data_IF_693990351046
#
_entry.id   IF_693990351046
#
_cell.length_a   1.000
_cell.length_b   1.000
_cell.length_c   1.000
_cell.angle_alpha   90.00
_cell.angle_beta   90.00
_cell.angle_gamma   90.00
#
_symmetry.space_group_name_H-M   'P 1'
#
loop_
_entity.id
_entity.type
_entity.pdbx_description
1 polymer ?
#
# COMPACT_ATOMS: atom_id res chain seq x y z
N UNK A 1 17.24 -3.90 -13.02
CA UNK A 1 15.68 -4.10 -12.97
C UNK A 1 15.31 -3.28 -11.74
N UNK A 2 14.45 -2.69 -11.42
CA UNK A 2 13.31 -2.81 -10.13
C UNK A 2 12.94 -3.63 -9.81
N UNK A 3 12.97 -4.16 -8.58
CA UNK A 3 11.68 -5.32 -8.11
C UNK A 3 10.64 -4.70 -7.73
N UNK A 4 10.55 -3.63 -7.08
CA UNK A 4 9.61 -2.99 -6.08
C UNK A 4 9.32 -1.27 -5.99
N UNK A 5 8.56 -1.28 -6.70
CA UNK A 5 8.03 0.49 -6.58
C UNK A 5 7.01 0.24 -5.34
N UNK A 6 7.98 2.00 -4.76
CA UNK A 6 6.90 2.15 -3.50
C UNK A 6 6.41 3.36 -3.59
N UNK A 7 5.30 3.77 -3.60
CA UNK A 7 4.61 5.29 -3.55
C UNK A 7 4.00 5.58 -2.67
N UNK A 8 4.98 6.83 -2.33
CA UNK A 8 4.65 7.50 -1.08
C UNK A 8 3.72 9.19 -1.67
N UNK A 9 2.15 9.01 -1.54
CA UNK A 9 1.47 9.94 -1.29
C UNK A 9 1.75 10.89 -0.47
N UNK A 10 2.12 12.03 -0.88
CA UNK A 10 2.47 13.34 0.11
C UNK A 10 1.61 14.80 -0.56
N UNK A 11 1.27 15.03 0.87
CA UNK A 11 0.28 16.28 0.72
C UNK A 11 0.39 17.32 1.89
N UNK A 12 1.34 18.57 2.15
CA UNK A 12 1.78 18.80 2.91
C UNK A 12 1.85 18.13 4.46
N UNK A 13 3.15 17.38 3.97
CA UNK A 13 3.53 16.42 4.43
C UNK A 13 5.14 16.64 5.07
N UNK A 14 5.69 17.69 5.20
CA UNK A 14 7.23 18.09 5.49
C UNK A 14 7.27 17.40 7.25
N UNK A 15 6.28 17.40 7.95
CA UNK A 15 6.98 16.95 9.29
C UNK A 15 6.61 15.30 9.39
N UNK A 16 6.51 14.70 8.29
CA UNK A 16 6.68 13.33 8.56
C UNK A 16 7.40 12.58 7.35
N UNK A 17 7.53 12.71 6.22
CA UNK A 17 7.50 12.28 5.17
C UNK A 17 9.35 11.33 5.10
N UNK A 18 10.43 12.34 5.83
CA UNK A 18 11.31 12.47 5.99
C UNK A 18 12.19 10.86 6.85
N UNK A 19 11.10 10.36 7.91
CA UNK A 19 10.69 9.33 8.67
C UNK A 19 10.65 7.63 7.65
N UNK A 20 9.93 8.06 6.81
CA UNK A 20 9.08 7.25 5.70
C UNK A 20 10.12 6.96 4.78
N UNK A 21 10.97 8.26 4.15
CA UNK A 21 11.56 8.04 2.91
C UNK A 21 12.97 6.71 3.60
N UNK A 22 13.38 7.56 5.17
CA UNK A 22 15.01 6.89 5.76
C UNK A 22 14.34 5.65 5.93
N UNK A 23 13.20 5.33 6.25
CA UNK A 23 12.89 3.90 6.70
C UNK A 23 13.26 2.92 5.26
N UNK A 24 13.06 3.13 3.62
CA UNK A 24 12.83 2.23 3.49
C UNK A 24 14.36 2.29 2.55
N UNK A 25 15.05 3.24 2.53
CA UNK A 25 16.70 3.91 1.62
C UNK A 25 17.56 2.94 1.62
N UNK A 26 17.92 1.89 2.77
CA UNK A 26 18.52 0.67 3.35
C UNK A 26 18.91 -0.38 2.37
N UNK A 27 17.45 -0.41 1.33
CA UNK A 27 17.04 -1.60 0.79
C UNK A 27 17.20 -1.72 -0.37
N UNK A 28 18.27 -0.72 -0.71
CA UNK A 28 18.89 -0.29 -2.33
C UNK A 28 18.26 -0.27 -3.30
N UNK A 29 19.63 -0.03 -4.59
CA UNK A 29 18.99 0.32 -6.10
C UNK A 29 18.10 -0.08 -6.57
N UNK A 30 17.53 -1.66 -5.96
CA UNK A 30 16.12 -2.41 -6.55
C UNK A 30 15.20 -2.00 -6.21
N UNK A 31 15.25 -1.32 -4.95
CA UNK A 31 13.41 -0.50 -5.07
C UNK A 31 13.68 0.77 -5.85
N UNK A 32 12.31 1.50 -6.00
CA UNK A 32 12.19 2.30 -6.56
C UNK A 32 11.48 3.05 -5.96
N UNK A 33 11.60 4.27 -5.22
CA UNK A 33 10.72 5.49 -4.29
C UNK A 33 10.34 6.43 -5.40
N UNK A 34 8.98 6.29 -5.37
CA UNK A 34 7.96 7.39 -6.10
C UNK A 34 7.40 8.17 -4.73
N UNK A 35 8.02 9.16 -4.62
CA UNK A 35 7.44 10.37 -3.67
C UNK A 35 6.43 11.24 -4.61
N UNK A 36 5.52 11.34 -4.02
CA UNK A 36 4.24 11.69 -5.40
C UNK A 36 3.70 13.14 -4.58
N UNK A 37 3.87 13.93 -4.68
CA UNK A 37 3.50 15.59 -4.16
C UNK A 37 2.57 15.80 -4.76
N UNK A 38 1.00 15.80 -4.29
CA UNK A 38 -0.18 16.16 -4.63
C UNK A 38 -0.49 17.48 -4.50
N UNK A 39 0.18 18.20 -4.88
CA UNK A 39 0.04 19.54 -5.40
C UNK A 39 0.37 20.54 -3.74
N UNK A 40 1.21 19.96 -2.88
CA UNK A 40 1.76 20.97 -1.27
C UNK A 40 1.73 21.97 -2.10
N UNK A 41 0.89 22.73 -0.54
CA UNK A 41 1.41 24.49 -1.32
C UNK A 41 1.77 25.11 0.69
N UNK A 42 1.14 24.26 1.50
CA UNK A 42 1.24 25.20 2.63
C UNK A 42 3.09 24.65 3.33
N UNK A 43 4.10 24.13 2.65
CA UNK A 43 4.98 23.35 3.52
C UNK A 43 6.26 23.23 2.89
N UNK A 44 7.11 22.61 2.70
CA UNK A 44 8.30 22.31 2.03
C UNK A 44 8.37 20.61 1.49
N UNK A 45 7.39 20.66 1.55
CA UNK A 45 7.09 19.18 1.08
C UNK A 45 7.76 18.80 -0.61
N UNK A 46 7.29 19.64 -1.58
CA UNK A 46 7.66 19.79 -2.49
C UNK A 46 9.53 19.70 -2.62
N UNK A 47 9.91 21.09 -1.99
CA UNK A 47 11.57 20.92 -2.19
C UNK A 47 12.05 19.53 -1.81
N UNK A 48 11.47 18.99 -0.24
CA UNK A 48 11.89 17.83 0.21
C UNK A 48 11.87 16.95 -0.55
N UNK A 49 10.78 16.51 -1.44
CA UNK A 49 10.50 15.79 -2.81
C UNK A 49 12.12 15.43 -3.27
N UNK A 50 11.74 16.77 -4.09
CA UNK A 50 13.04 17.23 -5.11
C UNK A 50 14.60 17.08 -4.57
N UNK A 51 14.58 17.27 -3.22
CA UNK A 51 16.08 16.97 -2.63
C UNK A 51 16.68 15.88 -2.45
N UNK A 52 15.59 14.82 -1.95
CA UNK A 52 15.61 13.21 -2.13
C UNK A 52 15.77 12.39 -3.25
N UNK A 53 14.98 13.25 -4.45
CA UNK A 53 15.39 12.38 -5.52
C UNK A 53 16.76 12.98 -6.47
N UNK A 54 16.81 14.00 -5.98
CA UNK A 54 18.37 14.59 -6.33
C UNK A 54 19.55 13.99 -5.76
N UNK A 55 19.54 13.77 -4.54
CA UNK A 55 20.25 13.15 -3.28
C UNK A 55 20.56 11.16 -3.94
N UNK A 56 19.85 10.62 -4.08
CA UNK A 56 18.98 9.48 -4.55
C UNK A 56 18.80 9.15 -5.79
N UNK A 57 19.25 9.48 -6.78
CA UNK A 57 18.49 9.33 -8.03
C UNK A 57 18.31 8.23 -8.69
N UNK A 58 19.55 7.22 -8.16
CA UNK A 58 18.86 5.80 -8.75
C UNK A 58 17.99 4.95 -7.81
N UNK A 59 17.37 5.74 -6.64
CA UNK A 59 16.34 4.93 -5.84
C UNK A 59 14.63 5.89 -5.55
N UNK A 60 15.00 7.14 -5.85
CA UNK A 60 14.16 7.91 -5.84
C UNK A 60 13.70 8.83 -6.77
N UNK A 61 12.53 9.12 -6.99
CA UNK A 61 11.77 9.78 -8.28
C UNK A 61 10.78 10.72 -7.54
N UNK A 62 10.59 11.84 -7.94
CA UNK A 62 9.71 13.24 -7.20
C UNK A 62 8.67 13.23 -8.74
N UNK A 63 7.57 13.25 -8.29
CA UNK A 63 6.67 13.37 -9.34
C UNK A 63 5.41 14.08 -8.59
N UNK A 64 5.43 15.47 -9.10
CA UNK A 64 4.14 16.80 -8.96
C UNK A 64 3.08 16.67 -9.62
N UNK A 65 2.34 16.36 -9.17
CA UNK A 65 0.84 16.92 -9.89
C UNK A 65 -0.20 18.06 -9.28
N UNK A 66 -1.11 18.56 -9.87
CA UNK A 66 -2.66 19.34 -8.71
C UNK A 66 -2.88 18.55 -8.13
N UNK A 67 -3.71 18.98 -6.74
CA UNK A 67 -4.50 17.75 -5.84
C UNK A 67 -5.76 17.47 -6.25
N UNK A 68 -5.99 15.96 -6.13
CA UNK A 68 -6.28 15.30 -7.06
C UNK A 68 -7.08 14.39 -5.72
N UNK A 69 -6.30 14.44 -4.98
CA UNK A 69 -6.58 13.31 -3.45
C UNK A 69 -5.79 12.33 -2.96
N UNK A 70 -5.62 11.92 -2.17
CA UNK A 70 -4.71 10.48 -1.54
C UNK A 70 -5.23 9.52 -3.07
N UNK A 71 -6.05 9.35 -3.40
CA UNK A 71 -6.47 7.99 -4.37
C UNK A 71 -5.73 8.39 -5.71
N UNK A 72 -6.01 9.59 -6.50
CA UNK A 72 -5.02 10.14 -7.70
C UNK A 72 -3.58 9.67 -7.23
N UNK A 73 -3.13 10.20 -6.24
CA UNK A 73 -1.59 9.94 -6.11
C UNK A 73 -0.80 8.54 -5.99
N UNK A 74 -1.57 7.78 -5.25
CA UNK A 74 -2.03 6.22 -5.82
C UNK A 74 -1.71 5.89 -6.78
N UNK A 75 -3.21 6.63 -7.82
CA UNK A 75 -3.01 6.61 -9.25
C UNK A 75 -2.08 6.91 -10.37
N UNK A 76 -1.35 7.71 -9.67
CA UNK A 76 -0.04 8.67 -10.41
C UNK A 76 1.62 7.83 -10.13
N UNK A 77 1.73 7.60 -8.82
CA UNK A 77 2.53 6.47 -8.43
C UNK A 77 2.47 5.23 -9.10
N UNK A 78 1.32 4.33 -9.61
CA UNK A 78 1.10 3.64 -10.16
C UNK A 78 1.48 3.61 -11.79
N UNK A 79 1.16 4.74 -12.54
CA UNK A 79 1.30 5.26 -13.40
C UNK A 79 2.66 5.35 -14.14
N UNK A 80 3.57 5.77 -13.08
CA UNK A 80 5.08 5.86 -13.11
C UNK A 80 5.84 5.16 -12.85
N UNK A 81 5.23 4.10 -12.25
CA UNK A 81 6.15 2.49 -11.31
C UNK A 81 6.45 1.93 -12.74
N UNK A 82 7.74 1.44 -12.38
CA UNK A 82 8.37 0.39 -13.01
C UNK A 82 9.28 -0.66 -12.52
N UNK A 83 8.69 -0.86 -10.99
CA UNK A 83 9.18 -2.37 -10.42
C UNK A 83 8.08 -3.19 -10.55
N UNK A 84 8.86 -4.52 -10.56
CA UNK A 84 7.76 -5.71 -10.62
C UNK A 84 6.48 -5.86 -10.06
N UNK A 85 6.70 -5.38 -8.63
CA UNK A 85 5.71 -5.31 -7.36
C UNK A 85 5.31 -3.77 -7.44
N UNK A 86 4.42 -3.36 -6.57
CA UNK A 86 3.78 -1.75 -6.37
C UNK A 86 3.62 -2.02 -5.18
N UNK A 87 3.79 -0.96 -3.72
CA UNK A 87 2.98 -0.94 -3.11
C UNK A 87 2.59 0.74 -2.48
N UNK A 88 1.83 1.36 -1.44
CA UNK A 88 1.97 2.30 -0.80
C UNK A 88 2.20 2.21 0.38
N UNK A 89 2.67 3.24 1.04
CA UNK A 89 3.25 3.64 1.87
C UNK A 89 2.90 5.14 2.49
N UNK A 90 1.74 5.28 2.91
CA UNK A 90 1.52 6.69 3.50
C UNK A 90 2.23 7.81 4.20
N UNK A 91 2.80 8.79 3.84
CA UNK A 91 3.80 9.60 4.09
C UNK A 91 4.03 10.04 5.39
N UNK A 92 3.01 9.68 6.76
CA UNK A 92 2.93 10.20 7.92
C UNK A 92 3.51 8.28 8.58
N UNK A 93 3.45 7.39 7.92
CA UNK A 93 4.14 5.58 8.05
C UNK A 93 5.22 5.40 8.02
N UNK A 94 5.57 4.37 8.16
CA UNK A 94 7.03 3.58 8.01
C UNK A 94 7.27 2.20 7.73
N UNK A 95 8.29 1.77 7.54
CA UNK A 95 8.57 0.38 7.40
C UNK A 95 9.67 -0.15 8.23
N UNK A 96 9.41 -1.31 9.06
CA UNK A 96 10.90 -2.03 9.25
C UNK A 96 11.46 -2.12 7.92
N UNK A 97 13.16 -1.79 7.98
CA UNK A 97 13.90 -1.84 6.86
C UNK A 97 14.40 -3.10 6.68
N UNK A 98 14.24 -3.98 7.74
CA UNK A 98 15.34 -5.55 7.85
C UNK A 98 13.95 -6.52 6.59
N UNK A 99 12.74 -5.97 7.24
CA UNK A 99 11.81 -6.96 6.98
C UNK A 99 11.52 -6.68 5.39
N UNK A 100 11.68 -5.14 4.87
CA UNK A 100 11.43 -4.75 3.79
C UNK A 100 12.26 -5.45 2.58
N UNK A 101 14.02 -5.75 3.40
CA UNK A 101 15.05 -5.99 2.43
C UNK A 101 14.33 -7.56 2.52
N UNK A 102 14.32 -8.45 3.41
CA UNK A 102 13.92 -10.01 3.64
C UNK A 102 12.79 -9.88 2.39
N UNK A 103 11.74 -9.17 2.57
CA UNK A 103 10.88 -9.72 1.64
C UNK A 103 11.24 -9.17 0.03
N UNK A 104 11.90 -7.89 -0.12
CA UNK A 104 12.67 -7.88 -1.50
C UNK A 104 13.25 -8.94 -2.07
N UNK A 105 14.11 -9.13 -1.16
CA UNK A 105 15.06 -10.89 -1.81
C UNK A 105 14.10 -11.52 -2.25
N UNK A 106 12.80 -12.13 -0.98
CA UNK A 106 12.05 -13.23 -1.80
C UNK A 106 10.94 -13.11 -2.82
N UNK A 107 10.68 -11.58 -3.23
CA UNK A 107 10.03 -11.24 -4.21
C UNK A 107 11.40 -11.86 -5.75
N UNK A 108 12.52 -11.35 -5.63
CA UNK A 108 13.34 -11.87 -6.78
C UNK A 108 13.12 -13.39 -6.73
N UNK A 109 13.50 -14.34 -5.48
CA UNK A 109 13.62 -15.51 -5.31
C UNK A 109 11.97 -15.98 -6.11
N UNK A 110 11.20 -15.50 -6.13
CA UNK A 110 9.69 -15.68 -6.94
C UNK A 110 9.27 -15.65 -8.28
N UNK A 111 10.24 -14.58 -8.75
CA UNK A 111 10.00 -14.15 -10.48
C UNK A 111 10.97 -14.75 -10.96
N UNK A 112 11.71 -15.39 -10.05
CA UNK A 112 12.74 -17.15 -10.61
C UNK A 112 11.94 -18.06 -11.09
N UNK A 113 10.99 -18.07 -10.89
CA UNK A 113 9.65 -19.02 -10.57
C UNK A 113 8.35 -18.92 -11.03
N UNK A 114 8.25 -17.51 -11.87
CA UNK A 114 7.30 -17.28 -12.72
C UNK A 114 6.12 -16.25 -11.61
N UNK A 115 6.91 -15.76 -10.49
CA UNK A 115 6.25 -14.93 -9.83
C UNK A 115 4.96 -15.18 -8.81
N UNK A 116 4.43 -14.02 -7.94
CA UNK A 116 3.23 -13.95 -8.12
C UNK A 116 2.30 -12.49 -7.71
N UNK A 117 1.17 -12.90 -8.11
CA UNK A 117 0.16 -11.64 -8.18
C UNK A 117 0.21 -10.85 -6.76
N UNK A 118 0.05 -11.65 -5.82
CA UNK A 118 0.36 -10.84 -3.99
C UNK A 118 0.87 -11.04 -3.57
N UNK A 119 1.98 -10.68 -2.50
CA UNK A 119 2.88 -10.88 -1.56
C UNK A 119 1.72 -9.91 -0.12
N UNK A 120 1.66 -10.68 0.97
CA UNK A 120 1.21 -10.15 1.84
C UNK A 120 2.46 -9.98 3.27
N UNK A 121 1.97 -9.15 4.09
CA UNK A 121 3.13 -9.29 5.19
C UNK A 121 2.61 -8.72 6.65
N UNK A 122 2.94 -8.31 7.55
CA UNK A 122 2.31 -8.21 8.67
C UNK A 122 2.02 -6.59 8.63
N UNK A 123 1.05 -6.10 9.39
CA UNK A 123 1.69 -4.43 9.81
C UNK A 123 1.62 -4.34 11.46
N UNK A 124 1.55 -3.05 12.19
CA UNK A 124 1.76 -2.91 13.65
C UNK A 124 1.13 -1.67 13.64
N UNK A 125 0.10 -1.67 14.57
CA UNK A 125 0.00 -0.26 14.70
C UNK A 125 0.77 0.36 15.74
N UNK A 126 1.14 1.97 15.53
CA UNK A 126 2.04 2.41 16.59
C UNK A 126 1.11 3.43 17.01
N UNK A 127 0.77 2.93 18.16
CA UNK A 127 -0.37 4.13 18.73
C UNK A 127 0.14 5.37 19.65
N UNK A 128 -0.11 6.39 19.20
CA UNK A 128 0.86 7.55 20.45
C UNK A 128 0.54 7.38 22.10
N UNK A 129 1.62 7.09 22.96
CA UNK A 129 0.99 6.70 24.36
C UNK A 129 0.51 5.52 24.65
N UNK A 130 0.42 4.19 23.46
CA UNK A 130 0.15 3.02 23.95
C UNK A 130 1.49 2.36 24.31
N UNK A 131 0.74 1.58 25.53
CA UNK A 131 2.37 0.83 26.32
C UNK A 131 2.27 -0.28 25.32
N UNK A 132 1.54 -0.92 24.45
CA UNK A 132 1.99 -1.99 23.20
C UNK A 132 1.82 -1.65 22.26
N UNK A 133 2.49 -2.06 21.39
CA UNK A 133 2.15 -2.29 19.73
C UNK A 133 0.64 -3.28 19.54
N UNK A 134 -0.08 -2.83 19.09
CA UNK A 134 -1.44 -4.44 17.97
C UNK A 134 -0.36 -4.81 16.80
N UNK A 135 0.24 -5.61 16.85
CA UNK A 135 0.38 -6.14 15.75
C UNK A 135 -0.82 -7.75 15.41
N UNK A 136 -0.87 -6.92 13.62
CA UNK A 136 -1.82 -7.81 12.80
C UNK A 136 -0.98 -8.71 11.82
N UNK A 137 -1.49 -10.16 12.37
CA UNK A 137 -0.83 -11.22 11.82
C UNK A 137 -1.27 -11.89 11.40
N UNK A 138 -1.32 -12.82 9.97
CA UNK A 138 -2.67 -13.20 8.95
C UNK A 138 -2.05 -15.02 9.26
N UNK A 139 -1.24 -15.52 9.68
CA UNK A 139 -0.50 -16.82 9.95
C UNK A 139 -1.55 -17.82 10.08
N UNK A 140 -3.03 -17.63 10.85
CA UNK A 140 -3.62 -18.36 11.11
C UNK A 140 -5.15 -18.58 10.00
N UNK A 141 -4.82 -17.25 9.33
CA UNK A 141 -5.62 -17.38 7.31
C UNK A 141 -4.47 -17.90 6.44
N UNK A 142 -3.98 -17.59 5.96
CA UNK A 142 -3.16 -17.51 5.18
C UNK A 142 -1.35 -18.22 5.52
N UNK A 143 -1.37 -19.76 4.31
CA UNK A 143 0.00 -20.14 4.36
C UNK A 143 1.48 -19.37 4.55
N UNK A 144 2.15 -19.49 5.07
CA UNK A 144 3.63 -19.40 5.76
C UNK A 144 4.24 -19.98 4.54
N UNK A 145 4.93 -18.77 3.40
CA UNK A 145 6.42 -18.89 3.03
C UNK A 145 5.96 -20.41 1.45
N UNK A 146 5.04 -20.28 1.16
CA UNK A 146 4.33 -20.90 0.06
C UNK A 146 3.25 -20.09 -0.72
N UNK A 147 3.31 -20.69 -2.00
CA UNK A 147 2.34 -19.77 -3.12
C UNK A 147 1.48 -20.75 -3.01
N UNK A 148 0.19 -19.92 -2.89
CA UNK A 148 -1.23 -20.55 -2.91
C UNK A 148 -1.89 -19.99 -3.30
N UNK A 149 -3.38 -20.38 -3.51
CA UNK A 149 -4.60 -19.58 -4.59
C UNK A 149 -5.13 -19.24 -3.03
N UNK A 150 -6.70 -18.94 -3.40
CA UNK A 150 -7.73 -18.08 -2.51
C UNK A 150 -8.35 -19.33 -1.77
N UNK A 151 -8.15 -20.66 -2.36
CA UNK A 151 -8.78 -22.00 -1.83
C UNK A 151 -7.93 -22.64 -0.61
N UNK A 152 -6.87 -21.97 -0.52
CA UNK A 152 -6.60 -22.50 1.10
C UNK A 152 -6.15 -21.32 1.74
N UNK A 153 -6.83 -20.30 1.90
CA UNK A 153 -6.89 -19.03 2.45
C UNK A 153 -8.02 -19.45 4.06
N UNK A 154 -7.72 -19.64 5.42
CA UNK A 154 -8.47 -19.95 6.15
C UNK A 154 -9.27 -18.57 6.56
N UNK A 155 -9.70 -18.42 7.52
CA UNK A 155 -10.76 -17.66 8.19
C UNK A 155 -9.72 -16.74 8.72
N UNK A 156 -10.46 -15.25 8.44
CA UNK A 156 -10.03 -14.03 9.38
C UNK A 156 -10.70 -14.07 10.10
N UNK A 157 -10.09 -13.27 11.67
CA UNK A 157 -10.88 -13.30 12.97
C UNK A 157 -11.15 -12.02 12.50
N UNK A 158 -12.87 -12.00 13.55
CA UNK A 158 -13.38 -10.59 13.11
C UNK A 158 -12.43 -9.13 13.26
N UNK A 159 -11.18 -9.10 13.88
CA UNK A 159 -10.44 -7.87 13.94
C UNK A 159 -9.33 -7.89 13.02
N UNK A 160 -9.84 -8.32 12.17
CA UNK A 160 -8.23 -9.26 10.63
C UNK A 160 -9.06 -8.71 9.59
N UNK A 161 -7.92 -7.79 8.81
CA UNK A 161 -8.52 -7.58 7.57
C UNK A 161 -7.20 -7.27 6.88
N UNK A 162 -7.61 -7.48 5.49
CA UNK A 162 -6.14 -7.05 4.37
C UNK A 162 -7.19 -6.02 4.21
N UNK A 163 -5.49 -4.67 4.33
CA UNK A 163 -5.50 -3.74 3.57
C UNK A 163 -4.45 -3.07 2.85
N UNK A 164 -4.27 -2.32 2.08
CA UNK A 164 -3.46 -1.65 1.37
C UNK A 164 -1.89 -1.45 1.83
N UNK A 165 -1.47 -1.66 3.47
CA UNK A 165 -0.93 -1.44 4.28
C UNK A 165 -0.13 -2.57 4.34
N UNK A 166 -0.70 -3.74 4.21
CA UNK A 166 -0.57 -5.31 4.15
C UNK A 166 -0.12 -6.34 2.76
N UNK A 167 -0.26 -5.15 1.47
CA UNK A 167 -0.57 -5.77 0.55
C UNK A 167 0.96 -5.31 -0.69
N UNK A 168 1.30 -6.17 -1.10
CA UNK A 168 2.31 -6.01 -2.79
C UNK A 168 1.61 -6.50 -3.46
N UNK A 169 1.14 -5.66 -4.99
CA UNK A 169 0.34 -6.15 -6.15
C UNK A 169 1.73 -6.24 -6.79
N UNK A 170 1.61 -7.07 -7.69
CA UNK A 170 1.85 -7.16 -8.94
C UNK A 170 1.68 -6.27 -9.97
N UNK A 171 2.96 -5.32 -10.32
CA UNK A 171 2.24 -3.88 -10.83
C UNK A 171 1.93 -3.89 -12.68
N UNK A 172 1.82 -4.90 -12.72
CA UNK A 172 1.28 -5.29 -14.61
C UNK A 172 0.07 -5.74 -13.91
N UNK A 173 -0.26 -6.67 -13.01
CA UNK A 173 -1.76 -7.13 -12.61
C UNK A 173 -2.83 -5.77 -12.60
N UNK A 174 -1.97 -4.37 -11.91
CA UNK A 174 -3.01 -3.58 -11.56
C UNK A 174 -3.47 -2.57 -12.45
N UNK A 175 -2.31 -2.53 -13.46
CA UNK A 175 -2.32 -2.02 -14.62
C UNK A 175 -4.22 -2.70 -15.34
N UNK A 176 -3.52 -3.94 -15.42
CA UNK A 176 -4.36 -5.26 -16.21
C UNK A 176 -6.05 -5.48 -16.14
N UNK A 177 -5.84 -4.89 -14.52
CA UNK A 177 -7.60 -5.01 -13.99
C UNK A 177 -7.75 -3.18 -13.95
N UNK A 178 -6.99 -2.55 -14.65
CA UNK A 178 -7.78 -1.02 -14.39
C UNK A 178 -7.82 -0.24 -13.62
N UNK A 179 -7.36 -0.60 -12.25
CA UNK A 179 -7.12 0.05 -11.05
C UNK A 179 -7.12 1.38 -10.84
N UNK A 180 -8.09 2.05 -10.71
CA UNK A 180 -8.27 3.64 -10.78
C UNK A 180 -8.76 4.06 -9.55
N UNK A 181 -8.46 4.64 -8.22
CA UNK A 181 -8.98 5.39 -7.20
C UNK A 181 -9.87 6.89 -7.95
N UNK A 182 -10.80 7.12 -6.80
CA UNK A 182 -11.48 8.09 -7.38
C UNK A 182 -10.70 9.40 -6.65
N UNK A 183 -10.79 10.55 -7.44
CA UNK A 183 -10.01 11.66 -6.96
C UNK A 183 -11.13 12.61 -5.38
N UNK A 184 -10.70 13.05 -4.58
CA UNK A 184 -10.76 13.99 -3.82
C UNK A 184 -12.00 12.85 -2.85
N UNK A 185 -11.39 11.36 -2.52
CA UNK A 185 -12.60 10.33 -1.54
C UNK A 185 -11.62 9.47 -0.77
N UNK A 186 -12.09 9.97 0.33
CA UNK A 186 -10.99 9.25 1.82
C UNK A 186 -11.98 7.65 1.40
N UNK A 187 -11.22 6.96 1.87
CA UNK A 187 -11.43 5.04 2.38
C UNK A 187 -11.34 4.71 1.23
N UNK A 188 -10.42 5.04 -0.15
CA UNK A 188 -9.71 4.46 -1.07
C UNK A 188 -9.23 3.39 -0.94
N UNK A 189 -8.39 3.20 0.16
CA UNK A 189 -7.30 2.07 0.54
C UNK A 189 -8.23 0.76 0.37
N UNK A 190 -9.59 0.82 0.60
CA UNK A 190 -9.98 -0.06 0.48
C UNK A 190 -11.02 -0.87 -0.55
N UNK A 191 -10.86 0.12 -1.67
CA UNK A 191 -10.73 -0.46 -3.40
C UNK A 191 -9.65 -0.32 -3.84
N UNK A 192 -8.40 0.00 -3.06
CA UNK A 192 -7.52 -0.26 -3.87
C UNK A 192 -7.05 -2.02 -3.21
N UNK A 193 -7.10 -2.79 -1.85
CA UNK A 193 -7.08 -3.60 -1.57
C UNK A 193 -8.01 -4.51 -2.21
N UNK A 194 -9.42 -4.60 -3.10
CA UNK A 194 -10.46 -5.03 -2.51
C UNK A 194 -10.43 -5.41 -4.46
N UNK A 195 -10.51 -4.30 -5.38
CA UNK A 195 -10.65 -4.58 -6.36
C UNK A 195 -10.06 -5.06 -7.36
N UNK A 196 -8.68 -5.42 -7.41
CA UNK A 196 -7.64 -6.30 -8.01
C UNK A 196 -7.94 -7.76 -7.21
N UNK A 197 -8.92 -8.49 -6.33
CA UNK A 197 -8.95 -9.30 -5.82
C UNK A 197 -9.28 -10.86 -6.70
N UNK A 198 -10.28 -10.38 -7.84
CA UNK A 198 -10.62 -11.49 -8.87
C UNK A 198 -9.63 -11.57 -9.54
N UNK A 199 -8.19 -10.76 -9.82
CA UNK A 199 -7.34 -10.99 -10.73
C UNK A 199 -6.32 -11.72 -10.05
N UNK A 200 -6.38 -12.07 -9.30
CA UNK A 200 -5.37 -12.31 -7.82
C UNK A 200 -5.32 -14.15 -8.22
N UNK A 201 -4.46 -14.93 -8.35
CA UNK A 201 -3.90 -16.51 -8.96
C UNK A 201 -2.99 -16.38 -7.84
N UNK A 202 -2.54 -16.05 -7.64
CA UNK A 202 -0.98 -16.52 -6.76
C UNK A 202 -0.51 -15.56 -5.63
N UNK A 203 -1.05 -16.74 -4.70
CA UNK A 203 -0.63 -15.38 -3.34
C UNK A 203 0.37 -16.13 -2.94
N UNK A 204 1.48 -15.25 -1.96
CA UNK A 204 2.80 -15.59 -1.04
C UNK A 204 2.18 -15.03 0.72
N UNK A 205 2.17 -15.30 1.47
CA UNK A 205 2.06 -14.79 2.76
C UNK A 205 3.57 -15.16 3.60
N UNK A 206 4.31 -13.65 4.02
CA UNK A 206 5.56 -13.64 4.50
C UNK A 206 5.03 -13.47 6.03
N UNK A 207 5.81 -14.03 7.25
CA UNK A 207 5.44 -14.02 9.00
C UNK A 207 6.24 -12.45 9.07
N UNK A 208 6.33 -11.35 8.17
CA UNK A 208 7.65 -10.48 8.46
C UNK A 208 6.43 -9.26 9.14
N UNK A 209 6.60 -8.48 10.04
CA UNK A 209 6.43 -7.42 10.81
C UNK A 209 6.84 -6.17 10.13
N UNK A 210 6.15 -5.89 8.34
CA UNK A 210 6.49 -5.04 7.73
C UNK A 210 6.51 -3.67 7.54
N UNK A 211 4.94 -3.15 7.88
CA UNK A 211 4.50 -2.02 7.59
C UNK A 211 4.16 -1.10 9.67
N UNK A 212 4.60 -0.44 9.83
CA UNK A 212 4.30 0.36 11.04
C UNK A 212 2.95 1.83 10.47
N UNK A 213 1.85 1.70 10.63
CA UNK A 213 1.00 2.48 10.90
C UNK A 213 0.61 3.23 12.45
N UNK A 214 0.94 4.45 11.51
CA UNK A 214 0.80 5.35 12.79
C UNK A 214 -0.54 6.21 13.47
N UNK A 215 -0.94 6.16 14.32
CA UNK A 215 -2.43 6.87 14.93
C UNK A 215 -1.88 7.52 16.04
N UNK A 216 -2.04 8.65 15.87
CA UNK A 216 -1.92 9.58 17.16
C UNK A 216 -2.52 11.30 16.84
N UNK A 217 -2.72 11.58 15.53
CA UNK A 217 -3.01 12.84 15.11
C UNK A 217 -4.50 13.28 15.09
N UNK A 218 -5.25 14.33 15.84
CA UNK A 218 -6.56 14.39 15.68
C UNK A 218 -7.43 14.54 14.21
N UNK A 219 -5.81 14.84 13.20
CA UNK A 219 -6.56 15.34 12.07
C UNK A 219 -6.94 13.88 11.15
N UNK A 220 -6.32 12.49 11.38
CA UNK A 220 -6.17 11.59 10.75
C UNK A 220 -7.64 10.72 10.50
N UNK A 221 -7.69 10.55 9.31
CA UNK A 221 -9.28 10.13 8.54
C UNK A 221 -9.98 8.86 9.55
N UNK A 222 -9.40 8.10 10.47
CA UNK A 222 -9.83 7.56 11.58
C UNK A 222 -10.06 7.73 13.02
N UNK A 223 -10.33 8.98 12.78
CA UNK A 223 -11.01 9.83 13.92
C UNK A 223 -12.34 9.96 13.53
N UNK A 224 -13.56 9.52 14.90
CA UNK A 224 -14.22 9.48 14.83
C UNK A 224 -15.61 10.77 14.09
N UNK A 225 -14.99 12.24 14.56
CA UNK A 225 -15.47 12.72 14.57
C UNK A 225 -15.19 12.88 12.66
N UNK A 226 -13.92 12.99 12.29
CA UNK A 226 -13.79 12.59 10.59
C UNK A 226 -14.56 11.90 10.03
N UNK A 227 -14.68 10.23 10.51
CA UNK A 227 -15.67 9.83 10.06
C UNK A 227 -16.69 10.16 9.69
N UNK A 228 -17.30 10.35 10.77
CA UNK A 228 -18.98 10.93 10.84
C UNK A 228 -19.18 11.80 9.31
N UNK A 229 -18.50 12.93 9.65
CA UNK A 229 -18.40 13.68 8.28
C UNK A 229 -18.34 13.33 7.02
N UNK A 230 -17.35 12.01 6.67
CA UNK A 230 -17.37 11.87 5.42
C UNK A 230 -18.01 10.45 5.50
N UNK A 231 -19.46 10.18 5.79
CA UNK A 231 -20.08 9.19 5.76
C UNK A 231 -20.41 8.88 4.19
N UNK A 232 -20.86 10.12 3.50
CA UNK A 232 -21.39 9.67 1.87
C UNK A 232 -19.66 9.18 0.96
N UNK A 233 -18.68 9.81 1.49
CA UNK A 233 -17.31 9.02 0.80
C UNK A 233 -17.39 7.61 1.24
N UNK A 234 -17.42 6.90 2.65
CA UNK A 234 -17.70 5.46 2.70
C UNK A 234 -18.69 5.27 2.12
N UNK A 235 -19.83 5.21 1.68
CA UNK A 235 -21.02 5.30 0.73
C UNK A 235 -21.02 4.65 -0.11
N UNK A 236 -19.78 6.10 -1.32
CA UNK A 236 -19.39 6.09 -1.96
C UNK A 236 -18.68 4.93 -2.31
N UNK A 237 -17.17 4.29 -1.74
CA UNK A 237 -16.63 3.59 -1.48
C UNK A 237 -17.15 1.94 -1.81
N UNK A 238 -18.19 1.76 -0.87
CA UNK A 238 -18.56 0.52 -0.65
C UNK A 238 -19.39 0.36 -2.22
N UNK A 239 -20.40 1.46 -2.55
CA UNK A 239 -20.67 1.18 -3.70
C UNK A 239 -19.90 0.56 -4.60
N UNK A 240 -18.76 1.06 -5.45
CA UNK A 240 -17.68 1.03 -5.64
C UNK A 240 -17.25 -0.56 -5.89
N UNK A 241 -16.92 -1.09 -4.81
CA UNK A 241 -16.70 -2.35 -4.14
C UNK A 241 -17.89 -3.15 -4.46
N UNK A 242 -19.21 -2.89 -4.32
CA UNK A 242 -20.26 -3.74 -4.66
C UNK A 242 -20.24 -3.90 -5.90
N UNK A 243 -19.98 -2.77 -7.23
CA UNK A 243 -20.20 -2.93 -8.17
C UNK A 243 -18.85 -4.15 -9.22
N UNK A 244 -17.73 -3.83 -8.82
CA UNK A 244 -16.55 -4.80 -8.65
C UNK A 244 -16.85 -6.31 -8.46
N UNK A 245 -17.83 -6.36 -7.87
CA UNK A 245 -18.31 -8.15 -7.17
C UNK A 245 -19.26 -8.05 -8.03
N UNK A 246 -20.50 -7.39 -8.47
CA UNK A 246 -21.20 -7.50 -9.34
C UNK A 246 -21.18 -8.15 -11.29
N UNK A 247 -19.88 -7.57 -11.31
CA UNK A 247 -19.21 -7.16 -12.93
C UNK A 247 -18.56 -8.70 -12.71
N UNK A 248 -18.68 -9.75 -11.57
CA UNK A 248 -17.35 -10.91 -11.79
C UNK A 248 -18.42 -12.23 -11.50
N UNK A 249 -18.16 -12.69 -13.03
CA UNK A 249 -18.72 -14.54 -12.44
C UNK A 249 -17.97 -15.16 -11.47
N UNK A 250 -18.66 -15.32 -10.77
CA UNK A 250 -18.61 -16.25 -9.17
C UNK A 250 -19.17 -18.00 -9.39
N UNK A 251 -19.19 -18.03 -10.59
CA UNK A 251 -20.61 -19.11 -10.59
C UNK A 251 -19.39 -20.31 -10.84
N UNK A 252 -18.03 -20.33 -11.44
CA UNK A 252 -17.35 -20.73 -11.56
C UNK A 252 -16.15 -21.22 -10.49
N UNK A 253 -16.46 -20.64 -9.22
CA UNK A 253 -15.35 -20.65 -8.21
C UNK A 253 -16.26 -21.17 -7.12
N UNK A 254 -15.60 -22.33 -7.00
CA UNK A 254 -15.89 -23.24 -5.77
C UNK A 254 -15.79 -22.71 -4.13
N UNK A 255 -16.47 -21.89 -3.29
CA UNK A 255 -16.96 -21.47 -1.96
C UNK A 255 -15.99 -21.69 -1.23
#
# INVERSE_FOLDING_TARGET
MKILTIAIPCYNSEAYMEKCIKSMLPAGEELEILIVDDGSTKDRTPQIADAYAARYPEIIRAVHQENGGHGEAVNAGLRNATGRYYKVVDSDDWVNTKSLIRIMAKMKELEESGGVDMLLANFVYDKVGAKHKKLMRFKNAFPVNEVFGWERMGHLHETQYILMHNIFYRTQMLKDCHLELPKHTFYVDNIFAFQPFPYVEKLYYMDENLYHYFIGRDDQSVNEKVMIGRIDQQIRVNKIMIDVIGEQDFSTKDP
#
